data_IF_943275261737
#
_entry.id   IF_943275261737
#
_cell.length_a   1.000
_cell.length_b   1.000
_cell.length_c   1.000
_cell.angle_alpha   90.00
_cell.angle_beta   90.00
_cell.angle_gamma   90.00
#
_symmetry.space_group_name_H-M   'P 1'
#
loop_
_entity.id
_entity.type
_entity.pdbx_description
1 polymer ?
#
# COMPACT_ATOMS: atom_id res chain seq x y z
N UNK A 1 -41.22 1.39 63.07
CA UNK A 1 -41.72 0.88 62.29
C UNK A 1 -40.40 1.81 61.15
N UNK A 2 -39.81 3.10 61.48
CA UNK A 2 -38.76 3.77 60.54
C UNK A 2 -37.67 2.52 60.46
N UNK A 3 -37.26 2.05 61.06
CA UNK A 3 -35.60 1.41 60.55
C UNK A 3 -35.90 0.42 59.51
N UNK A 4 -37.25 -0.57 59.84
CA UNK A 4 -37.42 -1.33 58.34
C UNK A 4 -37.27 -0.40 57.34
N UNK A 5 -37.77 0.87 57.14
CA UNK A 5 -37.74 1.49 55.73
C UNK A 5 -36.03 2.14 55.19
N UNK A 6 -35.08 2.43 55.90
CA UNK A 6 -34.43 2.60 55.71
C UNK A 6 -33.18 1.95 55.48
N UNK A 7 -33.62 0.67 55.98
CA UNK A 7 -33.01 -0.94 55.92
C UNK A 7 -33.37 -1.83 53.73
N UNK A 8 -34.86 -1.42 53.77
CA UNK A 8 -34.76 -1.35 52.37
C UNK A 8 -34.46 -0.39 51.22
N UNK A 9 -34.34 0.84 51.52
CA UNK A 9 -34.02 1.52 51.06
C UNK A 9 -32.35 1.52 50.44
N UNK A 10 -30.96 1.25 51.24
CA UNK A 10 -29.90 0.99 51.64
C UNK A 10 -29.63 -0.35 50.33
N UNK A 11 -30.49 -1.70 51.07
CA UNK A 11 -30.64 -2.36 49.85
C UNK A 11 -31.02 -2.35 48.64
N UNK A 12 -31.61 -1.59 47.59
CA UNK A 12 -31.96 -1.62 46.57
C UNK A 12 -30.82 -0.33 46.06
N UNK A 13 -30.75 0.66 46.98
CA UNK A 13 -29.02 1.60 45.95
C UNK A 13 -28.03 0.44 45.82
N UNK A 14 -28.13 -0.48 46.60
CA UNK A 14 -26.45 -1.33 46.59
C UNK A 14 -27.01 -1.65 45.16
N UNK A 15 -28.25 -2.78 45.48
CA UNK A 15 -28.09 -3.34 43.95
C UNK A 15 -27.71 -3.13 42.34
N UNK A 16 -28.74 -1.53 42.67
CA UNK A 16 -28.62 -0.66 41.73
C UNK A 16 -27.32 -0.09 41.17
N UNK A 17 -26.41 -0.39 42.14
CA UNK A 17 -24.75 0.44 41.82
C UNK A 17 -24.28 -0.90 41.53
N UNK A 18 -24.63 -2.09 42.03
CA UNK A 18 -23.85 -3.37 41.85
C UNK A 18 -24.37 -3.80 40.00
N UNK A 19 -25.40 -3.20 39.13
CA UNK A 19 -25.99 -3.53 38.11
C UNK A 19 -25.23 -2.51 37.01
N UNK A 20 -25.45 -1.23 37.76
CA UNK A 20 -24.13 -0.35 36.89
C UNK A 20 -22.77 -0.61 37.04
N UNK A 21 -21.90 -1.13 37.70
CA UNK A 21 -20.94 -1.75 37.87
C UNK A 21 -21.00 -3.14 36.83
N UNK A 22 -21.69 -3.67 36.72
CA UNK A 22 -21.66 -4.77 35.23
C UNK A 22 -22.32 -4.46 34.11
N UNK A 23 -23.34 -3.30 34.01
CA UNK A 23 -23.38 -2.91 32.74
C UNK A 23 -22.08 -2.25 32.23
N UNK A 24 -20.87 -1.75 32.48
CA UNK A 24 -19.42 -0.98 32.32
C UNK A 24 -19.05 -1.85 31.28
N UNK A 25 -19.03 -3.35 31.95
CA UNK A 25 -17.81 -4.13 31.48
C UNK A 25 -18.65 -4.77 29.90
N UNK A 26 -19.17 -4.53 29.75
CA UNK A 26 -20.23 -5.04 28.25
C UNK A 26 -20.13 -4.23 27.38
N UNK A 27 -19.15 -2.86 27.06
CA UNK A 27 -18.99 -2.35 26.04
C UNK A 27 -17.53 -3.24 25.17
N UNK A 28 -18.72 -3.33 23.73
CA UNK A 28 -17.74 -4.02 22.83
C UNK A 28 -16.64 -3.09 22.66
N UNK A 29 -15.41 -3.98 23.19
CA UNK A 29 -13.77 -3.28 23.30
C UNK A 29 -14.07 -2.89 21.99
N UNK A 30 -13.77 -2.06 21.21
CA UNK A 30 -13.50 -1.85 19.88
C UNK A 30 -12.78 -2.87 18.97
N UNK A 31 -13.69 -3.37 18.38
CA UNK A 31 -12.49 -4.84 17.32
C UNK A 31 -11.30 -3.90 16.82
N UNK A 32 -10.28 -4.45 17.58
CA UNK A 32 -8.94 -3.98 16.94
C UNK A 32 -8.84 -4.75 15.34
N UNK A 33 -9.39 -4.06 14.83
CA UNK A 33 -8.58 -4.81 12.73
C UNK A 33 -7.81 -4.99 13.25
N UNK A 34 -7.10 -6.12 13.11
CA UNK A 34 -6.01 -6.31 12.82
C UNK A 34 -5.19 -5.69 11.58
N UNK A 35 -4.80 -4.40 11.71
CA UNK A 35 -4.03 -3.49 10.67
C UNK A 35 -3.12 -4.66 9.98
N UNK A 36 -3.93 -5.41 8.95
CA UNK A 36 -3.13 -6.16 7.93
C UNK A 36 -3.15 -5.31 7.10
N UNK A 37 -2.66 -3.96 7.46
CA UNK A 37 -2.14 -3.22 6.55
C UNK A 37 -0.01 -3.02 7.08
N UNK A 38 0.77 -2.34 6.23
CA UNK A 38 2.00 -1.92 6.26
C UNK A 38 2.27 -0.46 6.79
N UNK A 39 2.21 -0.16 8.20
CA UNK A 39 2.45 1.31 8.53
C UNK A 39 3.35 2.66 7.98
N UNK A 40 3.40 3.43 8.03
CA UNK A 40 3.94 4.62 7.18
C UNK A 40 5.56 4.32 7.74
N UNK A 41 5.81 3.98 8.97
CA UNK A 41 7.38 3.70 9.28
C UNK A 41 7.72 2.30 8.23
N UNK A 42 7.19 1.33 8.76
CA UNK A 42 7.49 0.24 7.68
C UNK A 42 7.46 0.49 5.90
N UNK A 43 6.82 1.46 5.71
CA UNK A 43 6.91 1.06 4.06
C UNK A 43 8.25 2.40 3.91
N UNK A 44 8.38 3.62 4.97
CA UNK A 44 9.63 4.29 4.45
C UNK A 44 11.05 3.44 4.88
N UNK A 45 10.87 2.75 5.61
CA UNK A 45 11.96 1.73 5.98
C UNK A 45 12.78 1.10 5.25
N UNK A 46 11.38 0.37 4.84
CA UNK A 46 11.52 -1.02 3.39
C UNK A 46 12.02 0.13 1.84
N UNK A 47 11.16 1.29 2.14
CA UNK A 47 11.94 2.06 0.23
C UNK A 47 13.18 2.76 1.07
N UNK A 48 13.59 3.16 2.11
CA UNK A 48 14.97 3.47 2.25
C UNK A 48 16.26 2.71 1.99
N UNK A 49 15.93 1.90 2.50
CA UNK A 49 16.39 0.86 2.84
C UNK A 49 16.91 0.14 1.30
N UNK A 50 16.24 0.02 -0.12
CA UNK A 50 16.07 -0.44 -1.21
C UNK A 50 16.80 0.64 -2.14
N UNK A 51 16.20 1.91 -2.05
CA UNK A 51 16.06 3.15 -2.63
C UNK A 51 17.78 3.72 -2.38
N UNK A 52 18.49 3.45 -1.61
CA UNK A 52 19.17 4.14 -0.91
C UNK A 52 19.03 5.55 0.03
N UNK A 53 20.27 6.76 0.27
CA UNK A 53 20.31 8.07 0.72
C UNK A 53 18.95 8.70 0.61
N UNK A 54 17.63 8.30 -0.25
CA UNK A 54 17.14 9.65 -0.68
C UNK A 54 15.91 9.54 -0.06
N UNK A 55 16.04 9.79 1.96
CA UNK A 55 14.85 9.41 2.31
C UNK A 55 13.65 10.51 2.79
N UNK A 56 14.14 11.81 2.25
CA UNK A 56 13.03 12.85 2.29
C UNK A 56 11.86 13.14 1.29
N UNK A 57 12.78 12.41 -0.01
CA UNK A 57 11.73 12.29 -0.62
C UNK A 57 10.49 11.37 -1.06
N UNK A 58 11.23 10.22 -0.06
CA UNK A 58 10.36 9.02 -0.09
C UNK A 58 9.17 9.19 0.72
N UNK A 59 9.73 10.26 2.36
CA UNK A 59 8.91 10.86 2.93
C UNK A 59 7.14 11.02 2.78
N UNK A 60 7.87 12.30 1.68
CA UNK A 60 7.09 12.79 1.28
C UNK A 60 5.78 12.55 0.11
N UNK A 61 6.30 11.35 -0.32
CA UNK A 61 5.34 10.76 -1.22
C UNK A 61 4.74 9.86 -0.44
N UNK A 62 5.21 9.01 0.83
CA UNK A 62 4.27 8.08 1.32
C UNK A 62 3.18 8.81 2.37
N UNK A 63 3.86 9.95 2.58
CA UNK A 63 2.73 10.78 3.07
C UNK A 63 1.46 10.83 2.36
N UNK A 64 1.94 11.16 1.08
CA UNK A 64 0.62 11.72 0.16
C UNK A 64 0.10 10.68 -0.27
N UNK A 65 0.51 9.92 0.06
CA UNK A 65 -0.35 8.41 -0.85
C UNK A 65 -1.23 8.02 0.32
N UNK A 66 -1.00 7.62 1.57
CA UNK A 66 -1.21 7.40 2.93
C UNK A 66 -2.49 8.58 3.23
N UNK A 67 -2.05 9.57 2.84
CA UNK A 67 -3.42 10.47 3.30
C UNK A 67 -4.39 10.49 1.94
N UNK A 68 -4.32 9.29 1.28
CA UNK A 68 -5.35 9.81 0.26
C UNK A 68 -6.23 8.19 -0.13
N UNK A 69 -4.98 7.39 0.45
CA UNK A 69 -5.23 5.31 -0.12
C UNK A 69 -5.26 4.86 1.53
N UNK A 70 -4.69 5.53 2.45
CA UNK A 70 -4.76 4.61 3.83
C UNK A 70 -3.43 3.48 3.85
N UNK A 71 -3.41 2.47 4.26
CA UNK A 71 -2.37 1.40 5.19
C UNK A 71 -2.51 0.71 3.29
N UNK A 72 -1.17 0.70 2.42
CA UNK A 72 -1.11 -0.48 1.97
C UNK A 72 -0.98 -1.93 2.85
N UNK A 73 -1.98 -3.04 2.09
CA UNK A 73 -1.70 -4.27 2.39
C UNK A 73 -0.16 -5.17 1.91
N UNK A 74 0.05 -4.57 1.25
CA UNK A 74 1.46 -5.45 0.35
C UNK A 74 2.11 -4.13 -0.28
N UNK A 75 3.48 -4.73 -0.30
CA UNK A 75 3.96 -3.58 -1.43
C UNK A 75 5.15 -4.42 -2.57
N UNK A 76 5.96 -4.36 -3.20
CA UNK A 76 6.77 -4.52 -4.52
C UNK A 76 7.76 -4.12 -4.27
N UNK A 77 9.41 -4.42 -4.06
CA UNK A 77 10.42 -3.91 -4.19
C UNK A 77 11.19 -4.78 -5.14
N UNK A 78 11.83 -3.90 -6.49
CA UNK A 78 12.19 -4.53 -7.61
C UNK A 78 12.98 -3.47 -8.93
N UNK A 79 13.25 -4.10 -9.62
CA UNK A 79 13.92 -3.06 -10.90
C UNK A 79 13.08 -3.14 -11.79
N UNK A 80 13.30 -2.08 -12.92
CA UNK A 80 12.92 -2.24 -14.03
C UNK A 80 14.05 -1.37 -14.91
N UNK A 81 13.82 -2.26 -15.91
CA UNK A 81 14.57 -1.62 -17.58
C UNK A 81 13.73 -1.24 -18.09
N UNK A 82 13.49 0.11 -19.02
CA UNK A 82 13.35 0.17 -20.00
C UNK A 82 14.48 0.76 -20.86
N UNK A 83 13.74 0.53 -22.86
CA UNK A 83 14.86 0.79 -23.57
C UNK A 83 13.88 0.92 -25.31
N UNK A 84 14.30 1.90 -25.47
CA UNK A 84 14.02 2.30 -26.97
C UNK A 84 14.53 1.00 -28.34
N UNK A 85 15.36 -0.24 -27.65
CA UNK A 85 15.45 -1.23 -28.14
C UNK A 85 14.61 -2.20 -28.13
N UNK A 86 13.63 -2.27 -26.86
CA UNK A 86 12.74 -3.01 -27.35
C UNK A 86 11.23 -2.24 -27.46
N UNK A 87 11.09 -1.32 -28.31
CA UNK A 87 10.30 -0.93 -28.93
C UNK A 87 9.20 -0.37 -27.90
N UNK A 88 9.75 0.32 -26.90
CA UNK A 88 9.36 1.17 -26.09
C UNK A 88 8.60 0.85 -24.69
N UNK A 89 9.07 -0.28 -24.68
CA UNK A 89 8.46 -1.03 -23.55
C UNK A 89 9.11 -1.03 -22.00
N UNK A 90 8.10 -1.20 -21.06
CA UNK A 90 9.34 -1.45 -19.44
C UNK A 90 9.01 -2.79 -19.05
N UNK A 91 10.22 -3.45 -18.75
CA UNK A 91 9.87 -4.89 -18.18
C UNK A 91 10.38 -4.70 -16.88
N UNK A 92 10.22 -5.40 -15.46
CA UNK A 92 10.64 -5.29 -14.47
C UNK A 92 10.64 -6.49 -13.60
N UNK A 93 11.09 -6.72 -12.56
CA UNK A 93 10.67 -7.91 -12.04
C UNK A 93 11.52 -7.40 -10.32
N UNK A 94 10.50 -8.32 -9.17
CA UNK A 94 10.85 -8.02 -7.94
C UNK A 94 10.29 -8.95 -7.17
N UNK A 95 9.93 -8.73 -5.99
CA UNK A 95 9.24 -9.42 -4.49
C UNK A 95 8.23 -8.51 -3.94
N UNK A 96 7.28 -9.16 -4.52
CA UNK A 96 5.68 -8.88 -2.93
C UNK A 96 5.88 -9.21 -1.67
N UNK A 97 5.79 -8.51 -1.00
CA UNK A 97 5.96 -8.74 0.53
C UNK A 97 4.37 -8.40 0.89
N UNK A 98 3.86 -9.45 1.77
CA UNK A 98 2.57 -8.91 2.54
C UNK A 98 2.97 -10.26 3.83
N UNK A 99 2.17 -9.31 4.57
CA UNK A 99 2.07 -9.44 6.49
C UNK A 99 1.37 -10.95 6.40
N UNK A 100 0.87 -11.40 5.50
CA UNK A 100 -0.18 -12.84 5.97
C UNK A 100 0.12 -13.81 5.00
N UNK A 101 0.47 -13.75 3.31
CA UNK A 101 0.88 -14.40 2.57
C UNK A 101 2.53 -14.63 2.49
N UNK A 102 3.21 -13.99 3.26
CA UNK A 102 4.70 -14.32 2.80
C UNK A 102 5.10 -13.56 1.41
N UNK A 103 6.22 -13.95 1.05
CA UNK A 103 6.81 -13.17 0.25
C UNK A 103 6.71 -13.81 -1.74
N UNK A 104 6.40 -13.11 -2.55
CA UNK A 104 6.44 -13.69 -3.60
C UNK A 104 6.94 -13.11 -5.18
N UNK A 105 7.71 -13.80 -5.49
CA UNK A 105 8.31 -12.95 -6.97
C UNK A 105 7.12 -12.93 -7.49
N UNK A 106 7.26 -11.53 -8.15
CA UNK A 106 6.30 -10.46 -9.09
C UNK A 106 7.37 -9.65 -10.24
N UNK A 107 6.68 -9.94 -11.53
CA UNK A 107 6.89 -9.04 -12.48
C UNK A 107 5.99 -8.45 -13.04
N UNK A 108 6.62 -7.47 -14.01
CA UNK A 108 6.00 -6.80 -14.47
C UNK A 108 6.03 -6.11 -16.33
N UNK A 109 5.43 -5.78 -16.65
CA UNK A 109 5.22 -5.05 -18.12
C UNK A 109 4.10 -3.72 -18.06
N UNK A 110 4.99 -2.69 -19.54
CA UNK A 110 4.24 -1.91 -19.82
C UNK A 110 4.47 -1.40 -20.79
N UNK A 111 3.90 -0.23 -21.77
CA UNK A 111 4.52 0.51 -22.25
C UNK A 111 5.43 1.73 -21.30
N UNK A 112 6.78 2.22 -22.31
CA UNK A 112 7.55 3.19 -21.61
C UNK A 112 7.45 4.54 -22.53
N UNK A 113 6.86 5.28 -21.85
CA UNK A 113 7.27 6.55 -22.67
C UNK A 113 7.84 7.25 -22.38
N UNK A 114 9.42 7.00 -23.09
CA UNK A 114 10.55 7.84 -22.89
C UNK A 114 12.01 6.61 -23.33
N UNK A 115 12.99 7.96 -24.01
CA UNK A 115 14.34 7.28 -24.40
C UNK A 115 15.22 7.19 -23.01
N UNK A 116 15.14 6.02 -22.63
CA UNK A 116 16.25 5.51 -21.33
C UNK A 116 17.20 5.23 -22.26
N UNK A 117 18.54 5.85 -22.61
CA UNK A 117 19.60 5.39 -22.97
C UNK A 117 20.54 4.98 -21.81
N UNK A 118 20.29 4.58 -20.88
CA UNK A 118 20.86 4.40 -19.69
C UNK A 118 20.80 3.02 -19.70
N UNK A 119 21.59 1.93 -19.78
CA UNK A 119 21.28 0.30 -19.38
C UNK A 119 21.71 0.45 -17.83
N UNK A 120 21.10 1.06 -17.03
CA UNK A 120 20.80 1.26 -15.29
C UNK A 120 19.37 1.08 -15.30
N UNK A 121 19.23 -0.07 -14.47
CA UNK A 121 17.94 -0.23 -13.93
C UNK A 121 17.37 0.58 -13.28
N UNK A 122 16.54 1.38 -13.27
CA UNK A 122 15.38 2.00 -12.11
C UNK A 122 14.98 0.97 -10.98
N UNK A 123 15.09 1.45 -9.78
CA UNK A 123 14.45 1.18 -8.83
C UNK A 123 12.99 1.49 -9.00
N UNK A 124 12.11 0.62 -8.41
CA UNK A 124 10.98 0.48 -8.26
C UNK A 124 10.27 0.25 -7.06
N UNK A 125 9.51 0.79 -6.40
CA UNK A 125 8.58 0.74 -5.20
C UNK A 125 7.05 0.28 -5.61
N UNK A 126 6.68 -0.75 -5.45
CA UNK A 126 4.89 -0.24 -5.78
C UNK A 126 3.98 -0.75 -4.41
N UNK A 127 3.44 0.21 -3.98
CA UNK A 127 2.47 -0.12 -3.16
C UNK A 127 1.15 -0.63 -3.31
N UNK A 128 0.60 -1.51 -2.92
CA UNK A 128 -0.50 -2.60 -3.14
C UNK A 128 -1.24 -2.28 -2.36
N UNK A 129 -2.93 -2.00 -2.74
CA UNK A 129 -4.14 -1.70 -1.62
C UNK A 129 -5.20 -2.94 -2.06
N UNK A 130 -6.03 -3.42 -1.38
CA UNK A 130 -7.08 -3.80 -1.09
C UNK A 130 -6.78 -5.35 -2.15
N UNK A 131 -5.41 -6.06 -1.92
CA UNK A 131 -4.90 -7.12 -2.13
C UNK A 131 -6.11 -8.23 -0.99
N UNK A 132 -6.68 -9.19 -1.11
CA UNK A 132 -7.48 -9.73 -0.75
C UNK A 132 -6.65 -11.31 -0.65
N UNK A 133 -6.61 -11.60 -2.42
CA UNK A 133 -5.89 -12.66 -2.59
C UNK A 133 -4.40 -12.57 -3.24
N UNK A 134 -2.70 -12.99 -2.88
CA UNK A 134 -1.82 -12.55 -4.20
C UNK A 134 -2.46 -12.86 -5.83
N UNK A 135 -3.17 -13.95 -6.16
CA UNK A 135 -3.88 -14.18 -6.93
C UNK A 135 -4.57 -12.97 -7.96
N UNK A 136 -4.69 -11.81 -6.97
CA UNK A 136 -5.51 -11.11 -7.52
C UNK A 136 -4.42 -9.49 -8.00
N UNK A 137 -3.34 -10.24 -7.76
CA UNK A 137 -2.25 -8.83 -7.46
C UNK A 137 -1.98 -9.24 -9.67
N UNK A 138 -1.96 -10.27 -9.92
CA UNK A 138 -1.44 -11.02 -11.47
C UNK A 138 -2.57 -10.36 -12.81
N UNK A 139 -3.03 -9.01 -12.79
CA UNK A 139 -3.59 -8.45 -14.11
C UNK A 139 -3.11 -7.06 -14.63
N UNK A 140 -4.03 -7.12 -15.52
CA UNK A 140 -3.60 -5.63 -16.07
C UNK A 140 -4.31 -4.51 -15.06
N UNK A 141 -3.94 -3.62 -15.30
CA UNK A 141 -4.02 -2.68 -14.08
C UNK A 141 -3.98 -0.91 -15.55
N UNK A 142 -4.72 -0.38 -15.13
CA UNK A 142 -5.04 1.00 -15.80
C UNK A 142 -4.79 2.11 -14.93
N UNK A 143 -4.11 3.05 -15.72
CA UNK A 143 -3.60 4.56 -14.88
C UNK A 143 -5.30 5.04 -14.71
N UNK A 144 -5.05 5.94 -13.28
CA UNK A 144 -6.30 7.14 -13.07
C UNK A 144 -5.77 8.30 -13.71
N UNK A 145 -6.75 8.93 -14.14
CA UNK A 145 -6.63 10.48 -14.59
C UNK A 145 -6.27 11.00 -13.56
N UNK A 146 -5.22 12.29 -13.97
CA UNK A 146 -5.07 13.14 -12.87
C UNK A 146 -4.37 12.32 -11.69
N UNK A 147 -3.47 11.26 -11.37
CA UNK A 147 -2.71 10.78 -10.52
C UNK A 147 -1.75 11.34 -10.53
N UNK A 148 -0.91 11.13 -12.04
CA UNK A 148 0.37 11.31 -11.54
C UNK A 148 1.25 12.20 -10.98
N UNK A 149 2.33 12.27 -10.39
CA UNK A 149 2.98 13.12 -9.37
C UNK A 149 4.30 13.15 -9.31
N UNK A 150 5.26 14.41 -9.83
CA UNK A 150 6.43 14.20 -9.42
C UNK A 150 7.16 14.79 -7.97
N UNK A 151 7.46 14.39 -6.88
CA UNK A 151 7.94 15.38 -5.73
C UNK A 151 9.52 14.58 -5.21
N UNK A 152 10.28 15.78 -4.90
CA UNK A 152 11.65 16.12 -4.58
C UNK A 152 12.23 14.10 -5.34
N UNK A 153 11.82 14.62 -6.65
CA UNK A 153 12.93 13.29 -7.36
C UNK A 153 12.34 12.10 -7.69
N UNK A 154 11.07 11.72 -7.06
CA UNK A 154 10.51 10.66 -7.06
C UNK A 154 8.91 10.93 -8.26
N UNK A 155 8.68 9.94 -8.84
CA UNK A 155 7.79 9.77 -9.50
C UNK A 155 6.54 8.77 -9.00
N UNK A 156 5.40 9.13 -9.08
CA UNK A 156 4.30 8.01 -8.61
C UNK A 156 3.35 8.31 -9.58
N UNK A 157 2.53 7.14 -9.93
CA UNK A 157 0.98 7.37 -10.89
C UNK A 157 0.30 6.59 -9.62
N UNK A 158 -1.11 6.20 -10.19
CA UNK A 158 -1.99 5.30 -9.50
C UNK A 158 -2.40 4.55 -10.64
N UNK A 159 -2.29 3.18 -10.32
CA UNK A 159 -3.20 2.39 -11.59
C UNK A 159 -4.15 1.41 -10.53
N UNK A 160 -5.28 1.12 -11.57
CA UNK A 160 -6.45 0.13 -10.63
C UNK A 160 -7.06 -0.79 -11.80
N UNK A 161 -7.40 -1.75 -11.24
CA UNK A 161 -8.12 -3.18 -11.84
C UNK A 161 -9.15 -3.80 -10.67
N UNK A 162 -10.48 -3.39 -10.86
CA UNK A 162 -11.11 -4.04 -9.69
C UNK A 162 -11.10 -2.96 -8.44
N UNK A 163 -11.08 -3.40 -7.10
CA UNK A 163 -10.87 -3.00 -5.94
C UNK A 163 -9.31 -3.00 -5.98
N UNK A 164 -8.60 -3.84 -6.17
CA UNK A 164 -7.04 -3.57 -6.25
C UNK A 164 -6.55 -2.01 -6.71
N UNK A 165 -5.78 -1.79 -5.97
CA UNK A 165 -5.24 -0.43 -6.86
C UNK A 165 -3.53 -0.48 -6.22
N UNK A 166 -2.43 -0.29 -7.15
CA UNK A 166 -1.20 -0.09 -7.00
C UNK A 166 -1.05 1.62 -7.19
N UNK A 167 0.53 1.49 -6.30
CA UNK A 167 0.93 3.19 -6.70
C UNK A 167 2.66 3.03 -6.84
N UNK A 168 3.34 2.36 -7.97
CA UNK A 168 4.47 2.87 -8.61
C UNK A 168 5.19 3.83 -8.31
N UNK A 169 5.96 3.91 -6.85
CA UNK A 169 7.55 5.20 -7.03
C UNK A 169 8.80 4.49 -7.84
N UNK A 170 8.91 5.45 -8.21
CA UNK A 170 10.28 5.39 -9.04
C UNK A 170 11.19 6.32 -8.81
N UNK A 171 12.33 6.40 -8.79
CA UNK A 171 13.77 6.94 -8.57
C UNK A 171 14.25 7.61 -9.53
N UNK A 172 14.88 8.46 -9.85
CA UNK A 172 15.96 8.98 -11.16
C UNK A 172 15.47 8.94 -12.13
N UNK A 173 15.60 9.00 -13.34
CA UNK A 173 15.06 9.46 -14.63
C UNK A 173 13.82 8.74 -14.83
N UNK A 174 13.66 7.67 -14.78
CA UNK A 174 12.66 6.90 -14.89
C UNK A 174 11.32 7.57 -13.57
N UNK A 175 11.50 8.22 -12.58
CA UNK A 175 10.81 9.36 -11.70
C UNK A 175 10.22 10.26 -13.10
N UNK A 176 10.37 10.85 -13.86
CA UNK A 176 10.10 12.04 -15.00
C UNK A 176 9.34 10.93 -16.36
N UNK A 177 9.63 9.66 -16.56
CA UNK A 177 8.81 9.24 -17.32
C UNK A 177 7.32 8.33 -16.98
N UNK A 178 8.23 7.69 -15.86
CA UNK A 178 6.83 6.66 -15.37
C UNK A 178 5.69 7.34 -14.66
N UNK A 179 5.55 8.92 -14.38
CA UNK A 179 4.55 9.64 -14.13
C UNK A 179 3.46 9.36 -15.33
N UNK A 180 3.40 8.66 -16.70
CA UNK A 180 2.82 8.96 -17.45
C UNK A 180 2.36 7.11 -18.10
N UNK A 181 2.80 6.25 -17.37
CA UNK A 181 2.13 4.76 -17.41
C UNK A 181 1.02 4.80 -17.82
N UNK A 182 0.15 4.70 -18.29
CA UNK A 182 -1.40 4.58 -18.09
C UNK A 182 -1.70 2.87 -18.40
N UNK A 183 -0.92 2.13 -18.30
CA UNK A 183 -0.49 0.93 -17.98
C UNK A 183 0.21 0.20 -17.70
N UNK A 184 -0.26 -1.17 -17.07
CA UNK A 184 0.83 -2.00 -16.30
C UNK A 184 0.38 -3.23 -16.18
N UNK A 185 0.84 -4.65 -16.51
CA UNK A 185 0.46 -5.58 -16.73
C UNK A 185 1.59 -6.92 -15.39
N UNK A 186 0.68 -7.07 -14.30
CA UNK A 186 1.56 -7.79 -13.27
C UNK A 186 1.35 -9.16 -13.94
N UNK A 187 2.46 -10.12 -13.93
CA UNK A 187 2.58 -11.29 -13.85
C UNK A 187 3.28 -11.98 -12.61
N UNK A 188 3.04 -13.64 -12.55
CA UNK A 188 3.74 -14.31 -11.52
C UNK A 188 4.87 -15.50 -12.22
N UNK A 189 4.81 -14.78 -13.33
CA UNK A 189 6.25 -15.78 -14.26
C UNK A 189 6.81 -14.47 -15.39
N UNK A 190 8.18 -14.16 -15.95
CA UNK A 190 8.23 -13.18 -16.48
C UNK A 190 7.63 -13.36 -17.95
N UNK A 191 7.41 -12.33 -18.99
CA UNK A 191 6.31 -12.95 -20.02
C UNK A 191 7.26 -11.90 -20.96
N UNK A 192 7.67 -11.80 -22.53
CA UNK A 192 7.63 -11.17 -23.42
C UNK A 192 6.81 -10.52 -23.57
N UNK A 193 5.35 -10.52 -23.12
CA UNK A 193 3.63 -10.12 -24.10
C UNK A 193 3.34 -8.74 -23.26
N UNK A 194 3.66 -7.85 -23.58
CA UNK A 194 2.91 -6.71 -22.74
C UNK A 194 1.61 -6.59 -22.61
N UNK A 195 1.12 -7.19 -23.32
CA UNK A 195 -0.93 -7.30 -23.78
C UNK A 195 -1.26 -8.02 -23.14
#
# INVERSE_FOLDING_TARGET
MLTSLFSRAKARLAVVALAMLGAAILLPAPSAHAQNGYTMDEIIDAGSNFFGTTTGGLATVVEKVFSTYGLPNGYVLGEEGSGALIGGLTYGEGTLYTKNAGDHPTYWQGPSIGWDFGGQGSRVMVLVYNLNDVGELYRRYAGVAGSAYLVAGLGFNVLKNGPVLIVPIRTGVGARLGVNLGYLKITQRPTWNPF
#
